data_IF_328513410859
#
_entry.id   IF_328513410859
#
_cell.length_a   1.000
_cell.length_b   1.000
_cell.length_c   1.000
_cell.angle_alpha   90.00
_cell.angle_beta   90.00
_cell.angle_gamma   90.00
#
_symmetry.space_group_name_H-M   'P 1'
#
loop_
_entity.id
_entity.type
_entity.pdbx_description
1 polymer ?
#
# COMPACT_ATOMS: atom_id res chain seq x y z
N UNK A 1 13.94 12.82 -10.15
CA UNK A 1 13.47 12.33 -11.80
C UNK A 1 12.28 11.20 -11.40
N UNK A 2 11.95 10.67 -12.64
CA UNK A 2 10.83 9.95 -12.00
C UNK A 2 11.43 8.24 -12.63
N UNK A 3 11.50 7.31 -11.53
CA UNK A 3 11.88 6.19 -11.52
C UNK A 3 11.03 4.80 -12.05
N UNK A 4 10.05 5.08 -11.90
CA UNK A 4 8.51 4.67 -12.41
C UNK A 4 7.46 5.04 -13.25
N UNK A 5 6.96 4.74 -14.23
CA UNK A 5 6.69 5.57 -14.96
C UNK A 5 5.82 4.45 -15.59
N UNK A 6 4.05 5.11 -15.75
CA UNK A 6 3.12 4.34 -16.82
C UNK A 6 2.71 4.63 -17.57
N UNK A 7 2.34 4.54 -19.18
CA UNK A 7 1.27 5.44 -19.77
C UNK A 7 -0.16 4.23 -20.27
N UNK A 8 -1.21 4.82 -19.85
CA UNK A 8 -2.04 3.91 -20.33
C UNK A 8 -2.38 1.69 -20.24
N UNK A 9 -1.08 1.87 -19.37
CA UNK A 9 -0.91 0.54 -18.99
C UNK A 9 -2.20 -0.12 -18.57
N UNK A 10 -2.71 -0.83 -19.47
CA UNK A 10 -3.85 -1.94 -18.90
C UNK A 10 -3.45 -3.42 -19.52
N UNK A 11 -4.47 -4.15 -18.50
CA UNK A 11 -4.66 -5.57 -18.51
C UNK A 11 -5.43 -5.93 -18.41
N UNK A 12 -6.09 -7.04 -19.39
CA UNK A 12 -7.83 -7.62 -19.35
C UNK A 12 -7.39 -8.91 -19.68
N UNK A 13 -8.40 -10.08 -18.77
CA UNK A 13 -8.16 -11.03 -18.60
C UNK A 13 -9.48 -12.04 -19.29
N UNK A 14 -9.81 -11.62 -20.48
CA UNK A 14 -11.11 -12.37 -21.09
C UNK A 14 -11.76 -10.86 -21.20
N UNK A 15 -13.06 -11.13 -20.71
CA UNK A 15 -14.08 -9.82 -20.13
C UNK A 15 -13.74 -8.94 -18.92
N UNK A 16 -13.02 -9.43 -18.22
CA UNK A 16 -12.40 -8.63 -17.38
C UNK A 16 -10.93 -7.78 -17.45
N UNK A 17 -11.47 -6.46 -17.24
CA UNK A 17 -10.29 -5.50 -17.54
C UNK A 17 -9.78 -5.38 -15.80
N UNK A 18 -8.65 -6.02 -15.30
CA UNK A 18 -8.16 -5.81 -13.70
C UNK A 18 -7.22 -4.53 -13.58
N UNK A 19 -6.49 -4.06 -14.97
CA UNK A 19 -5.91 -2.46 -14.51
C UNK A 19 -6.50 -2.02 -15.90
N UNK A 20 -6.46 -0.72 -15.91
CA UNK A 20 -7.60 0.11 -16.80
C UNK A 20 -6.91 1.48 -16.95
N UNK A 21 -5.74 1.62 -18.03
CA UNK A 21 -5.52 2.66 -18.38
C UNK A 21 -4.71 3.40 -17.53
N UNK A 22 -4.16 2.96 -16.59
CA UNK A 22 -3.26 2.96 -15.52
C UNK A 22 -1.90 4.24 -15.50
N UNK A 23 -2.05 5.30 -15.50
CA UNK A 23 -0.91 6.76 -15.47
C UNK A 23 -0.44 6.68 -13.99
N UNK A 24 0.50 6.38 -13.74
CA UNK A 24 1.29 6.84 -12.76
C UNK A 24 2.93 7.59 -12.58
N UNK A 25 3.34 7.88 -12.23
CA UNK A 25 4.88 8.72 -11.90
C UNK A 25 5.30 8.70 -10.66
N UNK A 26 5.95 8.22 -10.63
CA UNK A 26 7.09 7.80 -9.01
C UNK A 26 8.28 7.90 -8.98
N UNK A 27 8.67 9.01 -7.93
CA UNK A 27 9.88 9.78 -8.09
C UNK A 27 10.77 8.65 -7.33
N UNK A 28 12.09 9.13 -7.80
CA UNK A 28 12.92 8.45 -6.96
C UNK A 28 13.68 8.56 -5.68
N UNK A 29 13.49 7.26 -4.75
CA UNK A 29 13.47 7.79 -3.34
C UNK A 29 12.65 7.81 -2.02
N UNK A 30 11.10 7.50 -3.04
CA UNK A 30 9.88 7.85 -2.10
C UNK A 30 9.29 6.31 -2.05
N UNK A 31 8.40 6.56 -0.38
CA UNK A 31 7.48 5.32 -0.59
C UNK A 31 6.36 5.71 -1.31
N UNK A 32 6.26 4.83 -2.25
CA UNK A 32 4.64 5.10 -2.79
C UNK A 32 3.66 3.78 -2.88
N UNK A 33 2.36 4.73 -2.13
CA UNK A 33 1.56 3.30 -1.61
C UNK A 33 0.73 3.04 -2.76
N UNK A 34 0.05 2.18 -3.09
CA UNK A 34 -0.86 1.60 -4.16
C UNK A 34 -1.99 0.91 -3.24
N UNK A 35 -3.10 1.97 -2.98
CA UNK A 35 -4.35 1.23 -1.86
C UNK A 35 -5.34 0.99 -2.23
N UNK A 36 -6.35 -0.22 -2.04
CA UNK A 36 -7.25 -0.81 -2.65
C UNK A 36 -8.00 -1.67 -2.51
N UNK A 37 -9.52 -2.57 -2.04
CA UNK A 37 -9.64 -3.55 -2.03
C UNK A 37 -9.46 -4.81 -2.80
N UNK A 38 -9.71 -5.84 -2.18
CA UNK A 38 -9.29 -6.83 -2.72
C UNK A 38 -9.83 -7.11 -3.95
N UNK A 39 -8.97 -7.49 -5.33
CA UNK A 39 -9.73 -7.48 -6.94
C UNK A 39 -9.48 -5.98 -7.29
N UNK A 40 -8.87 -5.00 -6.55
CA UNK A 40 -8.96 -4.02 -7.75
C UNK A 40 -7.81 -3.63 -8.25
N UNK A 41 -6.73 -4.39 -8.78
CA UNK A 41 -5.77 -4.65 -9.05
C UNK A 41 -4.31 -4.23 -8.69
N UNK A 42 -4.00 -4.33 -7.34
CA UNK A 42 -2.73 -4.36 -6.77
C UNK A 42 -1.70 -4.68 -7.38
N UNK A 43 -2.09 -6.40 -7.56
CA UNK A 43 -1.25 -7.30 -7.41
C UNK A 43 -0.78 -7.25 -9.15
N UNK A 44 -1.87 -7.08 -9.48
CA UNK A 44 -1.77 -7.01 -11.33
C UNK A 44 -0.96 -5.81 -11.98
N UNK A 45 -1.11 -5.21 -11.26
CA UNK A 45 -0.55 -3.73 -11.57
C UNK A 45 1.30 -3.75 -11.31
N UNK A 46 1.49 -4.54 -9.92
CA UNK A 46 2.96 -4.81 -9.76
C UNK A 46 3.71 -5.93 -10.65
N UNK A 47 2.88 -6.91 -10.78
CA UNK A 47 3.09 -7.75 -11.70
C UNK A 47 3.96 -7.11 -13.01
N UNK A 48 2.87 -6.70 -13.48
CA UNK A 48 3.32 -5.92 -14.94
C UNK A 48 4.30 -5.14 -14.77
N UNK A 49 4.45 -4.23 -13.64
CA UNK A 49 5.78 -3.26 -13.36
C UNK A 49 7.34 -4.21 -13.10
N UNK A 50 6.84 -5.32 -12.52
CA UNK A 50 7.95 -6.30 -12.07
C UNK A 50 8.07 -7.32 -13.52
N UNK A 51 7.62 -7.13 -14.69
CA UNK A 51 7.65 -8.31 -16.07
C UNK A 51 7.32 -9.26 -15.74
N UNK A 52 6.85 -9.46 -14.77
CA UNK A 52 5.71 -10.78 -14.51
C UNK A 52 4.99 -11.04 -15.31
N UNK A 53 4.25 -10.39 -15.61
CA UNK A 53 3.22 -10.02 -16.71
C UNK A 53 3.29 -8.98 -18.19
N UNK A 54 3.08 -9.34 -18.76
CA UNK A 54 2.74 -8.58 -19.91
C UNK A 54 1.55 -7.11 -20.10
N UNK A 55 1.90 -6.74 -20.24
CA UNK A 55 0.62 -5.33 -20.40
C UNK A 55 -0.29 -5.86 -21.36
N UNK A 56 -1.92 -5.94 -21.73
CA UNK A 56 -2.33 -5.77 -23.01
C UNK A 56 -2.39 -4.69 -24.02
N UNK A 57 -1.96 -3.42 -23.00
CA UNK A 57 -2.18 -2.45 -23.80
C UNK A 57 -1.28 -1.20 -22.89
N UNK A 58 -0.64 -0.30 -23.36
CA UNK A 58 0.43 0.85 -22.71
C UNK A 58 1.73 0.92 -22.85
N UNK A 59 2.25 1.20 -21.72
CA UNK A 59 3.36 0.51 -21.53
C UNK A 59 4.34 1.28 -20.01
N UNK A 60 5.28 0.72 -19.59
CA UNK A 60 5.85 0.98 -18.51
C UNK A 60 7.36 1.41 -18.25
N UNK A 61 8.04 2.19 -17.79
CA UNK A 61 9.13 2.42 -17.54
C UNK A 61 9.74 2.21 -16.39
N UNK A 62 10.86 0.88 -15.95
CA UNK A 62 11.09 1.12 -14.16
C UNK A 62 12.57 1.62 -14.60
N UNK A 63 13.07 1.86 -13.49
CA UNK A 63 14.38 2.17 -13.45
C UNK A 63 15.40 2.70 -15.02
N UNK A 64 14.57 3.39 -15.68
CA UNK A 64 14.82 3.91 -17.06
C UNK A 64 14.64 2.93 -18.48
N UNK A 65 13.85 1.44 -17.84
CA UNK A 65 14.34 0.70 -18.90
C UNK A 65 12.79 0.16 -19.21
N UNK A 66 12.55 0.05 -20.32
CA UNK A 66 10.94 -0.78 -21.20
C UNK A 66 10.96 -1.99 -20.66
N UNK A 67 9.96 -1.94 -19.68
CA UNK A 67 9.37 -3.27 -19.03
C UNK A 67 9.30 -4.93 -19.89
N UNK A 68 8.60 -4.20 -21.13
CA UNK A 68 8.40 -5.06 -22.57
C UNK A 68 9.51 -4.93 -23.31
N UNK A 69 10.63 -4.21 -23.23
CA UNK A 69 11.34 -4.78 -24.31
C UNK A 69 13.13 -5.37 -23.33
N UNK A 70 13.42 -4.78 -22.55
CA UNK A 70 14.86 -4.70 -21.81
C UNK A 70 13.94 -5.58 -20.42
N UNK A 71 13.74 -6.70 -19.95
CA UNK A 71 12.81 -7.45 -18.84
C UNK A 71 14.26 -7.74 -17.86
N UNK A 72 15.44 -8.23 -18.12
CA UNK A 72 16.92 -8.48 -17.99
C UNK A 72 17.01 -7.40 -16.94
N UNK A 73 17.69 -6.30 -17.82
CA UNK A 73 18.34 -4.96 -17.36
C UNK A 73 16.91 -4.01 -15.84
N UNK A 74 15.48 -4.71 -16.13
CA UNK A 74 14.84 -4.49 -14.99
C UNK A 74 15.16 -5.29 -14.41
N UNK A 75 14.79 -6.48 -13.86
CA UNK A 75 14.97 -7.58 -12.98
C UNK A 75 16.34 -7.52 -12.21
N UNK A 76 17.35 -6.81 -12.86
CA UNK A 76 18.79 -6.59 -12.39
C UNK A 76 18.49 -5.00 -11.26
N UNK A 77 17.37 -4.52 -11.38
CA UNK A 77 17.09 -3.10 -10.90
C UNK A 77 16.37 -3.26 -10.00
N UNK A 78 15.06 -4.10 -9.73
CA UNK A 78 14.28 -4.40 -8.84
C UNK A 78 14.11 -5.60 -7.74
N UNK A 79 13.89 -5.10 -6.50
CA UNK A 79 13.47 -6.46 -5.76
C UNK A 79 12.04 -6.41 -5.50
N UNK A 80 11.88 -7.94 -5.66
CA UNK A 80 9.90 -7.96 -5.55
C UNK A 80 9.68 -8.74 -4.44
N UNK A 81 8.91 -8.43 -3.80
CA UNK A 81 8.75 -9.57 -2.57
C UNK A 81 7.04 -9.67 -2.85
N UNK A 82 7.11 -10.67 -2.91
CA UNK A 82 5.39 -10.99 -3.12
C UNK A 82 4.38 -11.77 -1.91
N UNK A 83 3.47 -11.50 -1.91
CA UNK A 83 2.46 -11.84 -1.06
C UNK A 83 2.71 -12.75 0.13
N UNK A 84 3.04 -14.13 -0.77
CA UNK A 84 3.73 -15.00 -0.34
C UNK A 84 4.94 -15.46 -0.92
N UNK A 85 6.05 -15.22 -0.42
CA UNK A 85 7.58 -14.93 -0.45
C UNK A 85 8.30 -16.54 -0.45
N UNK A 86 8.65 -16.69 -1.40
CA UNK A 86 9.15 -18.55 -1.07
C UNK A 86 10.07 -18.93 -0.42
N UNK A 87 10.10 -18.77 0.93
CA UNK A 87 11.35 -18.86 1.99
C UNK A 87 11.47 -20.77 1.79
N UNK A 88 12.21 -20.87 1.57
CA UNK A 88 12.33 -22.58 2.03
C UNK A 88 12.78 -22.65 3.81
N UNK A 89 11.84 -23.14 4.34
CA UNK A 89 11.16 -23.41 5.31
C UNK A 89 12.15 -24.10 6.26
N UNK A 90 13.01 -25.06 5.72
CA UNK A 90 13.58 -25.77 6.85
C UNK A 90 15.03 -25.69 6.57
N UNK A 91 15.57 -24.40 5.57
CA UNK A 91 16.38 -23.66 5.71
C UNK A 91 16.64 -22.65 7.13
N UNK A 92 17.37 -22.38 7.64
CA UNK A 92 17.97 -21.34 8.49
C UNK A 92 17.98 -20.17 7.78
N UNK A 93 17.89 -19.20 8.56
CA UNK A 93 17.67 -17.58 8.34
C UNK A 93 19.19 -17.26 6.84
N UNK A 94 20.23 -17.53 7.66
CA UNK A 94 21.41 -17.42 6.93
C UNK A 94 21.73 -18.47 5.52
N UNK A 95 21.17 -19.81 5.27
CA UNK A 95 20.89 -20.40 4.37
C UNK A 95 20.09 -19.69 3.29
N UNK A 96 19.07 -19.44 3.62
CA UNK A 96 17.96 -18.55 2.74
C UNK A 96 19.02 -17.98 2.12
N UNK A 97 19.65 -16.79 3.09
CA UNK A 97 20.51 -15.54 2.82
C UNK A 97 21.14 -15.78 1.55
N UNK A 98 21.96 -17.03 1.92
CA UNK A 98 22.99 -17.77 1.47
C UNK A 98 22.33 -18.30 -0.23
N UNK A 99 21.50 -18.76 -0.22
CA UNK A 99 20.95 -19.25 -1.55
C UNK A 99 20.01 -18.03 -2.70
N UNK A 100 19.49 -16.80 -1.44
CA UNK A 100 19.02 -16.17 -2.54
C UNK A 100 20.38 -15.05 -3.03
N UNK A 101 21.53 -15.04 -2.47
CA UNK A 101 22.81 -14.49 -2.59
C UNK A 101 23.20 -15.04 -4.30
N UNK A 102 23.76 -16.43 -3.79
CA UNK A 102 24.07 -16.98 -4.73
C UNK A 102 23.32 -17.17 -6.32
N UNK A 103 21.41 -16.78 -6.03
CA UNK A 103 20.95 -16.94 -6.91
C UNK A 103 21.02 -15.73 -7.82
N UNK A 104 21.47 -14.40 -7.20
CA UNK A 104 21.59 -13.45 -7.55
C UNK A 104 23.20 -13.16 -8.24
N UNK A 105 24.15 -14.33 -7.74
CA UNK A 105 25.50 -13.79 -7.96
C UNK A 105 25.98 -13.33 -7.32
N UNK A 106 25.88 -12.86 -6.12
CA UNK A 106 26.44 -12.06 -4.96
C UNK A 106 26.55 -13.37 -4.45
N UNK A 107 28.52 -13.13 -4.43
CA UNK A 107 29.25 -14.73 -3.66
C UNK A 107 30.51 -13.63 -3.00
N UNK A 108 30.76 -14.28 -2.05
CA UNK A 108 32.47 -14.29 -1.46
C UNK A 108 32.43 -13.12 -0.42
N UNK A 109 33.02 -12.11 -0.04
CA UNK A 109 33.27 -11.19 0.79
C UNK A 109 32.12 -9.98 0.38
N UNK A 110 31.80 -9.68 -0.28
CA UNK A 110 30.56 -9.04 -0.66
C UNK A 110 28.90 -9.53 -0.47
N UNK A 111 28.99 -10.64 -0.46
CA UNK A 111 28.09 -11.47 0.11
C UNK A 111 27.80 -11.44 1.97
N UNK A 112 29.37 -11.93 2.59
CA UNK A 112 29.26 -11.59 3.96
C UNK A 112 28.64 -10.32 4.80
N UNK A 113 29.80 -9.01 3.54
CA UNK A 113 29.35 -8.13 4.23
C UNK A 113 27.85 -7.27 3.72
N UNK A 114 26.79 -7.73 3.28
CA UNK A 114 25.90 -7.37 2.69
C UNK A 114 24.97 -8.46 3.84
N UNK A 115 25.12 -9.37 3.80
CA UNK A 115 24.20 -10.09 4.84
C UNK A 115 24.69 -9.82 6.11
N UNK A 116 25.31 -9.57 6.84
CA UNK A 116 26.24 -8.70 8.33
C UNK A 116 25.41 -7.72 8.20
N UNK A 117 25.03 -6.82 7.24
CA UNK A 117 24.10 -5.10 7.22
C UNK A 117 22.88 -5.30 7.24
N UNK A 118 22.48 -6.48 6.74
CA UNK A 118 20.96 -6.82 6.77
C UNK A 118 20.73 -7.78 8.12
N UNK A 119 21.62 -8.12 8.18
CA UNK A 119 20.87 -8.63 9.32
C UNK A 119 21.05 -7.61 11.37
N UNK A 120 22.01 -6.69 10.66
CA UNK A 120 22.02 -5.63 11.74
C UNK A 120 20.40 -4.91 11.76
N UNK A 121 20.41 -4.45 10.39
CA UNK A 121 19.20 -3.61 9.76
C UNK A 121 17.94 -4.08 10.20
N UNK A 122 18.15 -5.58 10.57
CA UNK A 122 16.63 -5.67 10.79
C UNK A 122 16.34 -6.54 12.29
N UNK A 123 17.66 -6.28 12.63
CA UNK A 123 17.78 -7.10 14.04
C UNK A 123 17.29 -8.69 14.05
N UNK A 124 17.97 -9.02 12.98
CA UNK A 124 17.97 -10.64 12.61
C UNK A 124 19.01 -11.59 13.06
N UNK A 125 20.30 -10.56 13.52
CA UNK A 125 21.43 -11.35 13.94
C UNK A 125 21.08 -12.62 15.29
N UNK A 126 20.33 -12.45 15.61
CA UNK A 126 20.21 -13.89 17.46
C UNK A 126 20.01 -15.16 16.11
N UNK A 127 19.11 -14.21 15.26
CA UNK A 127 18.24 -16.09 14.78
C UNK A 127 18.72 -16.32 13.66
N UNK A 128 20.20 -16.21 12.88
CA UNK A 128 20.59 -16.48 12.24
C UNK A 128 20.82 -18.14 11.67
N UNK A 129 20.56 -18.76 12.75
CA UNK A 129 20.93 -20.32 12.64
C UNK A 129 19.51 -21.14 12.99
N UNK A 130 18.34 -20.25 13.14
CA UNK A 130 16.98 -21.01 13.26
C UNK A 130 16.42 -21.71 11.93
N UNK A 131 15.59 -22.20 11.93
CA UNK A 131 14.94 -22.53 10.97
C UNK A 131 13.54 -21.89 10.54
N UNK A 132 13.57 -21.45 9.04
CA UNK A 132 12.80 -19.95 8.54
C UNK A 132 11.16 -20.99 8.58
N UNK A 133 10.89 -22.08 9.17
CA UNK A 133 9.75 -22.39 9.92
C UNK A 133 9.20 -21.92 10.97
N UNK A 134 10.14 -21.85 11.78
CA UNK A 134 10.53 -21.95 13.13
C UNK A 134 10.03 -20.24 13.34
N UNK A 135 10.33 -19.33 12.47
CA UNK A 135 9.95 -17.78 12.72
C UNK A 135 8.80 -17.44 13.05
N UNK A 136 8.82 -16.62 13.79
CA UNK A 136 6.98 -15.78 13.80
C UNK A 136 6.97 -15.25 12.50
N UNK A 137 5.48 -14.57 12.04
CA UNK A 137 5.54 -13.92 10.92
C UNK A 137 6.20 -13.07 10.37
N UNK A 138 6.09 -11.71 11.17
CA UNK A 138 7.28 -10.44 11.15
C UNK A 138 8.59 -10.99 10.83
N UNK A 139 9.12 -12.08 11.60
CA UNK A 139 10.39 -12.49 11.48
C UNK A 139 10.49 -12.94 9.76
N UNK A 140 9.68 -13.60 9.23
CA UNK A 140 9.60 -14.46 7.76
C UNK A 140 9.26 -12.94 7.02
N UNK A 141 8.88 -11.76 7.26
CA UNK A 141 8.70 -10.60 6.32
C UNK A 141 9.58 -10.04 6.44
N UNK A 142 10.73 -10.08 7.71
CA UNK A 142 12.03 -9.81 7.67
C UNK A 142 13.02 -10.14 7.02
N UNK A 143 12.74 -11.61 7.07
CA UNK A 143 14.00 -12.41 6.12
C UNK A 143 13.36 -12.48 5.18
N UNK A 144 12.28 -12.34 4.19
CA UNK A 144 12.04 -11.97 2.98
C UNK A 144 12.63 -11.08 2.35
N UNK A 145 12.15 -9.80 3.21
CA UNK A 145 13.56 -8.41 2.92
C UNK A 145 14.01 -8.48 2.65
N UNK A 146 15.28 -9.08 3.31
CA UNK A 146 16.60 -9.13 3.23
C UNK A 146 17.23 -9.85 2.06
N UNK A 147 16.23 -11.34 1.91
CA UNK A 147 16.32 -11.73 0.43
C UNK A 147 16.13 -10.70 -0.50
N UNK A 148 15.01 -10.29 -1.06
CA UNK A 148 15.19 -9.27 -2.33
C UNK A 148 15.50 -8.13 -2.22
N UNK A 149 16.90 -8.10 -1.33
CA UNK A 149 17.92 -6.83 -1.03
C UNK A 149 19.11 -7.35 -1.12
N UNK A 150 19.67 -8.55 -1.41
CA UNK A 150 20.64 -8.85 -1.86
C UNK A 150 21.62 -8.99 -2.97
N UNK A 151 20.89 -8.26 -4.01
CA UNK A 151 21.48 -7.94 -5.28
C UNK A 151 21.62 -6.06 -5.17
N UNK A 152 20.96 -5.45 -3.94
CA UNK A 152 21.07 -4.30 -3.57
C UNK A 152 20.47 -3.31 -5.30
N UNK A 153 18.83 -3.82 -5.28
CA UNK A 153 17.98 -3.23 -6.01
C UNK A 153 17.88 -1.53 -6.12
N UNK A 154 17.40 -0.95 -6.90
CA UNK A 154 17.11 0.61 -7.01
C UNK A 154 15.61 0.64 -6.50
N UNK A 155 14.98 0.24 -7.37
CA UNK A 155 13.58 0.20 -6.91
C UNK A 155 13.07 -1.53 -5.87
N UNK A 156 12.11 -1.34 -4.57
CA UNK A 156 11.30 -2.36 -4.54
C UNK A 156 10.07 -2.36 -4.23
N UNK A 157 9.47 -3.55 -5.15
CA UNK A 157 8.30 -3.80 -5.01
C UNK A 157 7.67 -4.48 -3.80
N UNK A 158 6.94 -4.26 -2.73
CA UNK A 158 6.39 -4.94 -1.67
C UNK A 158 4.73 -5.16 -2.04
N UNK A 159 4.38 -6.51 -2.22
CA UNK A 159 3.13 -6.55 -2.32
C UNK A 159 2.03 -7.24 -1.07
N UNK A 160 1.61 -6.59 -0.40
CA UNK A 160 1.04 -6.78 0.58
C UNK A 160 1.82 -7.04 2.13
N UNK A 161 3.19 -6.50 2.46
CA UNK A 161 4.10 -7.36 2.79
C UNK A 161 4.21 -7.30 4.47
N UNK A 162 2.86 -6.77 5.31
CA UNK A 162 2.45 -6.82 6.27
C UNK A 162 1.22 -7.55 6.67
N UNK A 163 0.84 -7.77 6.06
CA UNK A 163 -1.07 -9.05 5.82
C UNK A 163 -0.60 -9.97 6.82
N UNK A 164 -1.34 -9.91 7.68
CA UNK A 164 -1.33 -11.08 8.55
C UNK A 164 -0.18 -10.93 10.04
N UNK A 165 0.66 -9.36 9.88
CA UNK A 165 1.76 -9.61 10.75
C UNK A 165 0.66 -8.48 12.12
N UNK A 166 1.42 -8.40 13.22
CA UNK A 166 0.98 -8.04 14.32
C UNK A 166 1.32 -6.63 14.24
N UNK A 167 1.09 -5.69 15.07
CA UNK A 167 1.06 -4.67 15.03
C UNK A 167 2.36 -3.84 15.41
N UNK A 168 3.40 -4.66 16.29
CA UNK A 168 4.39 -4.47 16.60
C UNK A 168 5.46 -4.74 15.59
N UNK A 169 5.32 -5.88 15.14
CA UNK A 169 5.93 -6.32 13.83
C UNK A 169 6.02 -5.41 12.48
N UNK A 170 4.60 -4.97 12.67
CA UNK A 170 4.08 -4.27 11.32
C UNK A 170 4.94 -2.99 11.74
N UNK A 171 4.81 -1.86 12.36
CA UNK A 171 5.88 -0.90 12.68
C UNK A 171 7.47 -0.94 12.33
N UNK A 172 7.86 -2.17 13.07
CA UNK A 172 9.22 -2.78 12.85
C UNK A 172 9.58 -2.53 11.60
N UNK A 173 8.79 -3.15 10.60
CA UNK A 173 8.89 -3.68 9.14
C UNK A 173 9.12 -2.30 8.53
N UNK A 174 8.00 -0.99 8.89
CA UNK A 174 7.88 0.09 8.13
C UNK A 174 9.28 1.17 8.30
N UNK A 175 9.83 0.66 9.86
CA UNK A 175 11.03 1.71 10.56
C UNK A 175 12.07 1.18 9.65
N UNK A 176 12.26 -0.03 9.12
CA UNK A 176 12.89 -0.54 8.48
C UNK A 176 13.20 0.09 6.84
N UNK A 177 11.29 0.22 6.30
CA UNK A 177 11.55 0.90 4.70
C UNK A 177 11.84 2.56 4.84
N UNK A 178 12.06 3.12 5.99
CA UNK A 178 12.44 4.17 6.49
C UNK A 178 14.01 4.26 6.19
N UNK A 179 14.51 3.83 6.79
CA UNK A 179 15.97 3.50 6.91
C UNK A 179 16.59 3.31 5.56
N UNK A 180 15.81 2.39 4.06
CA UNK A 180 16.05 2.14 2.97
C UNK A 180 15.62 2.97 1.84
N UNK A 181 14.66 4.05 2.36
CA UNK A 181 14.45 5.02 1.30
C UNK A 181 15.61 6.25 1.73
N UNK A 182 15.61 6.28 2.58
CA UNK A 182 17.22 7.26 3.81
C UNK A 182 17.82 7.31 2.96
N UNK A 183 18.48 5.76 2.55
CA UNK A 183 19.67 4.87 1.76
C UNK A 183 19.46 5.25 0.16
N UNK A 184 18.54 5.78 -0.18
CA UNK A 184 18.05 6.51 -1.53
C UNK A 184 17.55 5.21 -2.27
N UNK A 185 16.97 3.77 -1.83
CA UNK A 185 16.11 3.06 -2.15
C UNK A 185 14.55 3.50 -2.33
N UNK A 186 13.78 3.47 -3.61
CA UNK A 186 12.42 3.68 -3.94
C UNK A 186 11.70 2.37 -3.76
N UNK A 187 10.41 2.40 -2.88
CA UNK A 187 9.85 1.50 -2.53
C UNK A 187 8.46 1.53 -3.27
N UNK A 188 7.86 0.81 -3.67
CA UNK A 188 6.09 1.09 -3.94
C UNK A 188 5.84 -0.37 -3.16
N UNK A 189 4.79 -0.32 -2.30
CA UNK A 189 4.18 -0.59 -1.58
C UNK A 189 2.55 -1.21 -1.84
N UNK A 190 2.20 -1.92 -1.75
CA UNK A 190 0.47 -2.39 -2.11
C UNK A 190 0.15 -2.97 -0.46
N UNK A 191 -0.91 -2.61 -0.45
CA UNK A 191 -1.57 -2.55 1.04
C UNK A 191 -3.32 -2.22 0.60
N UNK A 192 -4.13 -3.33 1.28
CA UNK A 192 -5.13 -3.04 1.95
C UNK A 192 -5.63 -2.04 3.23
N UNK A 193 -4.71 -2.02 3.69
CA UNK A 193 -4.55 -1.20 5.22
C UNK A 193 -4.32 0.39 5.18
N UNK A 194 -5.39 1.04 5.06
CA UNK A 194 -5.28 2.37 4.75
C UNK A 194 -4.28 3.29 5.95
N UNK A 195 -4.71 2.77 7.25
CA UNK A 195 -3.34 3.16 8.31
C UNK A 195 -2.02 2.76 7.69
N UNK A 196 -2.05 2.00 7.17
CA UNK A 196 -0.19 1.74 6.33
C UNK A 196 0.40 2.39 5.35
N UNK A 197 -1.10 3.02 4.48
CA UNK A 197 -1.07 4.46 3.56
C UNK A 197 -0.48 5.37 3.98
N UNK A 198 -1.01 5.52 5.33
CA UNK A 198 -0.69 7.18 6.09
C UNK A 198 1.15 7.49 5.91
N UNK A 199 1.63 6.08 5.88
CA UNK A 199 3.16 6.18 6.34
C UNK A 199 4.03 6.26 4.69
N UNK A 200 3.52 6.18 3.94
CA UNK A 200 3.78 6.61 2.36
C UNK A 200 3.83 8.39 2.09
N UNK A 201 4.90 8.66 1.85
CA UNK A 201 5.06 9.67 0.75
C UNK A 201 4.05 10.14 -0.06
N UNK A 202 3.31 9.46 -0.97
CA UNK A 202 2.58 9.17 -1.62
C UNK A 202 1.42 8.36 -2.30
N UNK A 203 0.01 7.75 -1.88
CA UNK A 203 -0.67 7.13 -2.38
C UNK A 203 -1.37 7.42 -3.35
N UNK A 204 -1.82 6.53 -3.89
CA UNK A 204 -2.50 6.11 -5.22
C UNK A 204 -4.08 5.33 -4.85
N UNK A 205 -4.95 5.50 -4.59
CA UNK A 205 -6.42 5.21 -4.58
C UNK A 205 -6.64 4.09 -5.94
N UNK A 206 -6.50 2.89 -5.87
CA UNK A 206 -6.94 2.22 -7.03
C UNK A 206 -7.76 1.17 -6.46
N UNK A 207 -9.28 1.09 -7.77
CA UNK A 207 -10.52 0.94 -7.33
C UNK A 207 -10.90 0.08 -8.63
N UNK A 208 -11.60 -0.56 -8.95
CA UNK A 208 -11.81 -1.37 -10.09
C UNK A 208 -10.63 -1.65 -11.61
N UNK A 209 -9.10 -1.32 -11.22
CA UNK A 209 -8.20 -1.09 -12.17
C UNK A 209 -7.97 0.15 -12.27
N UNK A 210 -8.64 1.04 -12.00
CA UNK A 210 -7.79 2.04 -12.15
C UNK A 210 -7.87 3.22 -10.81
N UNK A 211 -7.24 4.08 -11.40
CA UNK A 211 -6.75 5.21 -10.18
C UNK A 211 -7.85 6.22 -9.97
N UNK A 212 -8.48 6.44 -8.56
CA UNK A 212 -9.45 7.18 -8.51
C UNK A 212 -8.47 8.66 -7.87
N UNK A 213 -7.94 8.69 -7.23
CA UNK A 213 -7.12 9.53 -6.98
C UNK A 213 -5.41 9.60 -6.53
N UNK A 214 -4.22 10.29 -6.68
CA UNK A 214 -3.08 10.09 -6.17
C UNK A 214 -2.34 11.11 -5.69
N UNK A 215 -1.88 11.49 -4.42
CA UNK A 215 -1.44 12.27 -3.83
C UNK A 215 -1.12 12.14 -2.49
N UNK A 216 -0.11 13.30 -1.92
CA UNK A 216 0.17 12.93 -0.37
C UNK A 216 -1.08 12.35 0.56
N UNK A 217 -0.72 11.45 1.28
CA UNK A 217 -1.84 11.87 2.44
C UNK A 217 -2.34 12.71 3.07
N UNK A 218 -1.80 13.81 3.51
CA UNK A 218 -2.27 15.15 4.08
C UNK A 218 -3.11 15.92 3.05
N UNK A 219 -2.81 15.48 1.88
CA UNK A 219 -3.47 16.26 0.41
C UNK A 219 -4.90 15.50 0.42
N UNK A 220 -4.82 14.57 -0.09
CA UNK A 220 -6.02 12.84 0.30
C UNK A 220 -7.39 14.01 0.99
N UNK A 221 -6.12 13.74 2.40
CA UNK A 221 -7.39 14.24 3.65
C UNK A 221 -8.02 15.47 3.43
N UNK A 222 -7.34 16.42 2.89
CA UNK A 222 -8.36 17.70 2.55
C UNK A 222 -9.02 17.96 0.95
N UNK A 223 -8.93 16.76 0.46
CA UNK A 223 -9.66 16.48 -1.09
C UNK A 223 -11.12 16.59 -1.37
N UNK A 224 -11.96 16.19 0.18
CA UNK A 224 -13.30 16.40 0.27
C UNK A 224 -13.67 17.80 0.02
N UNK A 225 -14.45 18.61 -0.25
CA UNK A 225 -15.35 19.07 -0.36
C UNK A 225 -16.17 19.46 0.93
N UNK A 226 -16.78 18.07 1.29
CA UNK A 226 -17.46 17.88 2.82
C UNK A 226 -16.73 17.76 3.65
N UNK A 227 -17.31 18.32 5.16
CA UNK A 227 -16.54 18.27 6.22
C UNK A 227 -17.39 16.70 7.00
N UNK A 228 -16.02 16.82 7.64
CA UNK A 228 -16.25 15.45 8.66
C UNK A 228 -16.16 15.77 9.86
N UNK A 229 -17.16 15.12 10.55
CA UNK A 229 -17.86 15.60 11.87
C UNK A 229 -17.75 13.95 12.76
N UNK A 230 -16.96 14.05 13.84
CA UNK A 230 -16.79 12.97 14.90
C UNK A 230 -18.10 13.51 15.91
N UNK A 231 -19.21 12.27 15.87
CA UNK A 231 -19.46 12.06 17.07
C UNK A 231 -20.13 10.51 17.72
N UNK A 232 -20.30 10.62 19.17
CA UNK A 232 -20.08 9.55 19.97
C UNK A 232 -21.53 9.91 20.33
N UNK A 233 -22.09 8.06 21.14
CA UNK A 233 -23.28 7.96 21.08
C UNK A 233 -23.25 6.49 22.61
N UNK A 234 -23.78 6.19 23.47
CA UNK A 234 -23.81 4.82 23.79
C UNK A 234 -24.81 3.44 22.84
N UNK A 235 -25.18 4.18 21.92
CA UNK A 235 -25.88 2.97 20.96
C UNK A 235 -25.09 3.87 19.44
N UNK A 236 -24.38 3.78 19.24
CA UNK A 236 -23.56 4.18 17.83
C UNK A 236 -25.14 3.85 16.90
N UNK A 237 -25.43 2.17 16.55
CA UNK A 237 -26.02 1.63 15.86
C UNK A 237 -27.77 2.63 15.57
N UNK A 238 -27.97 3.10 16.40
CA UNK A 238 -29.35 2.92 16.56
C UNK A 238 -29.06 4.59 16.06
N UNK A 239 -27.89 5.60 16.68
CA UNK A 239 -27.56 7.09 15.97
C UNK A 239 -27.27 7.15 14.28
N UNK A 240 -26.40 5.68 13.72
CA UNK A 240 -26.23 5.67 12.33
C UNK A 240 -27.53 5.57 11.73
N UNK A 241 -28.17 4.41 12.41
CA UNK A 241 -29.63 4.52 11.33
C UNK A 241 -30.69 5.47 11.28
N UNK A 242 -30.16 6.29 12.40
CA UNK A 242 -31.23 7.85 12.40
C UNK A 242 -30.59 8.82 11.37
N UNK A 243 -29.41 9.41 11.91
CA UNK A 243 -28.79 10.06 11.24
C UNK A 243 -28.36 10.24 9.55
N UNK A 244 -28.27 8.78 9.17
CA UNK A 244 -28.17 8.16 7.53
C UNK A 244 -29.88 8.54 6.95
N UNK A 245 -30.58 8.94 7.94
CA UNK A 245 -32.03 9.21 6.80
C UNK A 245 -32.29 10.98 7.10
N UNK A 246 -30.98 11.68 7.88
CA UNK A 246 -30.91 12.89 7.84
C UNK A 246 -31.32 13.48 6.19
N UNK A 247 -31.75 14.64 5.68
CA UNK A 247 -31.60 15.09 4.56
C UNK A 247 -29.89 16.24 4.59
N UNK A 248 -29.37 15.68 3.62
CA UNK A 248 -28.34 16.33 3.50
C UNK A 248 -27.02 15.50 4.45
N UNK A 249 -27.38 14.78 5.34
CA UNK A 249 -26.50 13.74 5.91
C UNK A 249 -25.63 12.52 4.66
N UNK A 250 -24.28 13.05 4.06
CA UNK A 250 -24.39 11.91 2.89
C UNK A 250 -23.69 10.63 3.63
N UNK A 251 -23.19 10.09 4.53
CA UNK A 251 -22.53 8.93 5.06
C UNK A 251 -22.29 9.21 6.64
N UNK A 252 -22.44 8.08 7.29
CA UNK A 252 -22.57 7.93 8.48
C UNK A 252 -21.38 6.42 8.74
N UNK A 253 -20.12 6.75 9.12
CA UNK A 253 -19.48 4.89 9.23
C UNK A 253 -18.91 5.36 10.53
N UNK A 254 -19.20 3.97 11.06
CA UNK A 254 -18.29 3.26 12.64
C UNK A 254 -17.01 3.59 12.69
N UNK A 255 -16.30 4.30 13.33
CA UNK A 255 -14.47 4.26 13.35
C UNK A 255 -14.48 4.19 15.10
N UNK A 256 -13.77 2.98 15.40
CA UNK A 256 -13.72 2.75 16.48
C UNK A 256 -14.67 2.86 17.48
N UNK A 257 -14.45 3.71 18.46
CA UNK A 257 -15.67 4.21 19.84
C UNK A 257 -16.76 5.14 18.91
N UNK A 258 -16.33 5.76 17.86
CA UNK A 258 -17.23 6.95 17.37
C UNK A 258 -17.78 6.68 16.08
N UNK A 259 -18.98 7.42 15.80
CA UNK A 259 -19.50 7.95 14.13
C UNK A 259 -18.33 8.36 13.60
N UNK A 260 -18.56 8.87 12.31
CA UNK A 260 -17.55 10.32 11.16
C UNK A 260 -18.68 9.85 10.36
N UNK A 261 -19.30 11.29 10.39
CA UNK A 261 -20.34 11.51 9.55
C UNK A 261 -20.18 13.02 8.69
N UNK A 262 -20.21 12.73 7.48
CA UNK A 262 -19.93 13.70 6.25
C UNK A 262 -21.53 14.36 5.89
N UNK A 263 -21.26 15.82 5.91
CA UNK A 263 -22.25 16.77 5.47
C UNK A 263 -21.79 17.36 4.36
N UNK A 264 -23.67 17.56 3.38
CA UNK A 264 -23.78 18.38 2.47
C UNK A 264 -24.03 19.73 3.11
N UNK A 265 -22.53 21.05 3.13
CA UNK A 265 -23.18 21.87 3.90
C UNK A 265 -24.56 22.78 2.83
N UNK A 266 -25.36 22.54 1.53
CA UNK A 266 -25.92 23.25 0.85
C UNK A 266 -27.37 22.59 1.61
N UNK A 267 -27.40 21.45 2.12
CA UNK A 267 -28.53 20.86 2.84
C UNK A 267 -28.86 20.78 4.09
N UNK A 268 -27.73 20.70 4.75
CA UNK A 268 -27.99 20.49 6.17
C UNK A 268 -27.10 21.49 7.23
N UNK A 269 -26.88 21.73 8.02
CA UNK A 269 -25.51 22.59 9.18
C UNK A 269 -25.78 21.27 10.60
N UNK A 270 -24.53 21.40 10.66
CA UNK A 270 -23.93 20.71 11.67
C UNK A 270 -25.21 21.39 13.01
N UNK A 271 -25.43 22.70 13.17
CA UNK A 271 -26.08 22.85 14.57
C UNK A 271 -27.31 22.51 14.48
N UNK A 272 -27.70 22.01 12.93
CA UNK A 272 -29.44 21.73 12.74
C UNK A 272 -29.64 20.46 13.29
N UNK A 273 -28.67 19.63 12.71
CA UNK A 273 -28.53 18.02 13.43
C UNK A 273 -28.11 18.18 15.02
N UNK A 274 -27.54 18.84 15.50
CA UNK A 274 -27.16 18.95 16.78
C UNK A 274 -28.37 19.27 17.88
N UNK A 275 -29.59 20.28 17.56
CA UNK A 275 -30.28 20.60 18.08
C UNK A 275 -31.22 19.70 17.83
N UNK A 276 -31.61 18.88 16.71
CA UNK A 276 -32.65 17.42 16.80
C UNK A 276 -32.01 16.51 17.20
N UNK A 277 -30.98 16.43 17.78
CA UNK A 277 -30.14 14.92 17.86
C UNK A 277 -30.10 14.52 19.21
N UNK A 278 -29.37 16.01 19.82
CA UNK A 278 -29.13 16.13 21.08
C UNK A 278 -27.81 16.11 21.63
N UNK A 279 -27.22 15.46 20.21
CA UNK A 279 -26.26 15.33 20.30
C UNK A 279 -24.56 16.42 19.77
N UNK A 280 -23.70 16.01 20.57
CA UNK A 280 -22.57 17.03 19.99
C UNK A 280 -21.49 16.56 19.10
N UNK A 281 -21.44 17.51 18.03
CA UNK A 281 -20.72 16.99 16.73
C UNK A 281 -19.16 17.73 16.82
N UNK A 282 -17.89 17.31 16.80
CA UNK A 282 -17.39 17.62 16.48
C UNK A 282 -16.53 17.54 14.76
N UNK A 283 -15.91 18.78 14.88
CA UNK A 283 -15.13 18.97 13.36
C UNK A 283 -13.91 18.09 13.64
N UNK A 284 -13.66 17.05 12.41
CA UNK A 284 -12.31 16.99 12.62
C UNK A 284 -11.84 16.61 10.78
N UNK A 285 -9.92 16.46 10.76
CA UNK A 285 -9.89 16.04 9.79
C UNK A 285 -10.23 14.38 8.89
N UNK A 286 -10.99 14.39 8.48
CA UNK A 286 -11.33 13.33 7.83
C UNK A 286 -10.00 11.72 7.68
N UNK A 287 -9.76 10.85 7.92
CA UNK A 287 -9.11 9.50 7.79
C UNK A 287 -8.69 9.10 5.93
N UNK A 288 -7.72 8.60 5.79
CA UNK A 288 -7.06 7.93 4.82
C UNK A 288 -8.57 6.97 4.49
N UNK A 289 -9.34 6.52 5.41
CA UNK A 289 -10.08 5.14 5.00
C UNK A 289 -11.90 6.64 5.12
N UNK A 290 -12.03 7.04 5.60
CA UNK A 290 -13.13 7.87 5.29
C UNK A 290 -13.29 8.64 3.79
N UNK A 291 -12.25 8.98 3.51
CA UNK A 291 -11.62 9.79 2.35
C UNK A 291 -11.59 8.86 0.86
N UNK A 292 -10.87 7.38 0.98
CA UNK A 292 -11.57 6.41 -0.15
C UNK A 292 -12.82 6.35 0.24
N UNK A 293 -13.72 5.86 0.97
CA UNK A 293 -15.06 5.03 1.19
C UNK A 293 -16.01 6.88 0.59
N UNK A 294 -15.86 8.09 0.83
CA UNK A 294 -16.44 8.84 0.75
C UNK A 294 -15.94 9.04 -1.06
N UNK A 295 -14.96 8.89 -1.48
CA UNK A 295 -14.55 9.02 -3.62
C UNK A 295 -14.98 7.86 -4.23
N UNK A 296 -15.17 6.36 -3.41
CA UNK A 296 -15.74 5.34 -4.23
C UNK A 296 -17.38 5.47 -4.32
N UNK A 297 -17.89 6.04 -3.10
CA UNK A 297 -18.89 6.44 -3.54
C UNK A 297 -19.82 7.37 -4.32
N UNK A 298 -18.89 8.13 -4.73
CA UNK A 298 -19.08 9.32 -5.78
C UNK A 298 -18.82 8.45 -6.75
N UNK A 299 -18.04 7.84 -7.26
CA UNK A 299 -17.22 6.94 -8.82
C UNK A 299 -18.81 6.27 -8.49
N UNK A 300 -19.53 5.21 -7.86
CA UNK A 300 -20.26 4.32 -8.02
C UNK A 300 -21.76 5.34 -8.58
N UNK A 301 -21.84 5.88 -7.82
CA UNK A 301 -22.85 7.03 -7.89
C UNK A 301 -22.76 7.69 -9.36
N UNK A 302 -21.81 8.11 -10.15
CA UNK A 302 -21.13 8.57 -11.09
C UNK A 302 -21.63 7.37 -12.39
N UNK A 303 -21.15 5.79 -12.23
CA UNK A 303 -21.70 5.10 -12.98
C UNK A 303 -23.03 4.85 -12.78
N UNK A 304 -23.74 4.99 -12.12
CA UNK A 304 -25.22 4.39 -11.94
C UNK A 304 -26.37 5.27 -12.82
N UNK A 305 -25.82 6.60 -12.66
CA UNK A 305 -26.26 7.70 -13.50
C UNK A 305 -26.19 7.73 -15.36
#
# INVERSE_FOLDING_TARGET
>A
MSIIRTENLTRTFGALTAVDHLNLEIAEGEIFGLVGPDGAGKTTTMRMLCGLMNPTEGKAIVAGHDVSKELDAVKDQIGYMAQRFGLYSDLTVAENMTFYSDLFGVTGRERDELTARLLRMTRMEPFQKRPAGKLSGGMKQKLALMCTLLHKPKVLFLDEPTNGVDPVSRRDFWAILYDLVRGGLTVFVSTAYLDEAERANRVAFLDHGRIIRCDTPAALRRSLAETCYQIRSNDNRALRESLAKEPGVLTVEPTGAYLHLFLNPKLTSVETLAAKSGFEFHEILPSLEDVFIALIRKEEAARAA
#
